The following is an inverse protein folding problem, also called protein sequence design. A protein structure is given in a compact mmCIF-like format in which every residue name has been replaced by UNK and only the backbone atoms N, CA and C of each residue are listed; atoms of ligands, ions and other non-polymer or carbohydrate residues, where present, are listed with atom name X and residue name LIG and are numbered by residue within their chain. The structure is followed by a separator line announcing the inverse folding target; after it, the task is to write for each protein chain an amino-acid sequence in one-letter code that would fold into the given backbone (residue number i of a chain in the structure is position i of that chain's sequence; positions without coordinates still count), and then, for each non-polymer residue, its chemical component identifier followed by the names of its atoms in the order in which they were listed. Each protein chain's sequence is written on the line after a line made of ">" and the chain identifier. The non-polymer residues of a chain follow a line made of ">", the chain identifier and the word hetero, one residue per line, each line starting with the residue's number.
data_IF_583954935722
#
_entry.id   IF_583954935722
#
_cell.length_a   1.000
_cell.length_b   1.000
_cell.length_c   1.000
_cell.angle_alpha   90.00
_cell.angle_beta   90.00
_cell.angle_gamma   90.00
#
_symmetry.space_group_name_H-M   'P 1'
#
loop_
_entity.id
_entity.type
_entity.pdbx_description
1 polymer ?
#
# COMPACT_ATOMS: atom_id res chain seq x y z
N UNK A 1 -13.35 8.65 -4.73
CA UNK A 1 -13.98 9.96 -5.30
C UNK A 1 -13.88 10.45 -6.77
N UNK A 2 -14.42 9.99 -7.73
CA UNK A 2 -14.05 10.70 -8.85
C UNK A 2 -13.42 11.91 -9.05
N UNK A 3 -12.35 12.72 -9.63
CA UNK A 3 -11.94 13.96 -9.27
C UNK A 3 -11.43 14.38 -8.33
N UNK A 4 -11.72 13.61 -7.02
CA UNK A 4 -10.98 14.18 -5.67
C UNK A 4 -10.22 13.11 -4.64
N UNK A 5 -9.95 11.96 -5.05
CA UNK A 5 -8.80 11.10 -4.28
C UNK A 5 -9.78 9.90 -3.90
N UNK A 6 -8.62 9.13 -2.92
CA UNK A 6 -9.33 7.92 -2.29
C UNK A 6 -9.61 7.84 -1.04
N UNK A 7 -10.21 6.92 -0.61
CA UNK A 7 -10.38 7.15 0.69
C UNK A 7 -10.34 5.22 1.06
N UNK A 8 -9.36 5.49 2.30
CA UNK A 8 -9.15 4.24 2.54
C UNK A 8 -9.92 3.60 4.27
N UNK A 9 -10.10 2.47 3.81
CA UNK A 9 -10.18 1.95 5.39
C UNK A 9 -9.34 0.79 5.93
N UNK A 10 -8.97 0.28 7.15
CA UNK A 10 -8.73 -0.67 8.16
C UNK A 10 -9.57 -1.02 9.49
N UNK A 11 -9.18 -2.31 9.38
CA UNK A 11 -9.94 -2.52 11.13
C UNK A 11 -8.75 -1.86 12.50
N UNK A 12 -7.90 -1.10 12.01
CA UNK A 12 -7.03 -0.59 13.37
C UNK A 12 -6.29 0.88 12.26
N UNK A 13 -5.80 1.55 12.56
CA UNK A 13 -4.89 2.70 12.47
C UNK A 13 -4.32 2.13 11.69
N UNK A 14 -2.80 1.72 12.31
CA UNK A 14 -1.83 0.82 11.23
C UNK A 14 -2.36 0.54 10.08
N UNK A 15 -3.26 -0.30 9.65
CA UNK A 15 -4.40 -0.82 9.03
C UNK A 15 -4.14 -0.14 7.87
N UNK A 16 -4.93 0.86 8.31
CA UNK A 16 -5.48 1.87 7.30
C UNK A 16 -4.39 2.84 6.66
N UNK A 17 -3.19 3.19 7.26
CA UNK A 17 -2.53 3.63 7.06
C UNK A 17 -1.66 2.92 6.37
N UNK A 18 -0.92 1.99 6.35
CA UNK A 18 -0.37 0.72 5.93
C UNK A 18 -0.87 0.78 3.99
N UNK A 19 -2.49 0.65 4.19
CA UNK A 19 -2.95 0.30 3.20
C UNK A 19 -2.90 1.60 2.14
N UNK A 20 -3.19 2.86 2.75
CA UNK A 20 -2.81 4.36 2.22
C UNK A 20 -1.68 4.61 1.77
N UNK A 21 -0.57 4.13 2.18
CA UNK A 21 0.71 4.39 1.69
C UNK A 21 0.81 3.33 0.52
N UNK A 22 0.71 2.22 0.48
CA UNK A 22 1.35 0.99 -0.67
C UNK A 22 0.28 1.22 -1.29
N UNK A 23 -1.20 1.99 -1.82
CA UNK A 23 -1.83 2.26 -2.33
C UNK A 23 -1.58 3.24 -3.43
N UNK A 24 -1.29 4.19 -2.91
CA UNK A 24 -0.25 5.13 -3.75
C UNK A 24 0.58 4.76 -4.63
N UNK A 25 1.31 4.09 -3.76
CA UNK A 25 2.80 3.42 -4.26
C UNK A 25 2.30 2.43 -5.50
N UNK A 26 1.40 1.89 -5.10
CA UNK A 26 1.15 0.55 -6.39
C UNK A 26 0.58 1.72 -7.04
N UNK A 27 -0.32 2.33 -7.28
CA UNK A 27 -0.80 3.53 -8.19
C UNK A 27 0.31 4.15 -8.99
N UNK A 28 1.36 4.62 -8.38
CA UNK A 28 2.41 5.02 -9.17
C UNK A 28 3.08 4.06 -10.04
N UNK A 29 3.44 3.26 -9.21
CA UNK A 29 4.03 1.94 -10.13
C UNK A 29 3.47 1.36 -11.73
N UNK A 30 1.67 0.93 -11.18
CA UNK A 30 1.06 0.73 -12.51
C UNK A 30 1.03 2.08 -13.38
N UNK A 31 0.78 3.08 -13.03
CA UNK A 31 0.93 4.66 -13.92
C UNK A 31 2.17 4.77 -14.69
N UNK A 32 3.22 4.42 -14.18
CA UNK A 32 4.64 3.98 -14.79
C UNK A 32 4.80 2.76 -16.05
N UNK A 33 4.15 1.54 -15.33
CA UNK A 33 4.22 0.22 -16.12
C UNK A 33 3.07 0.28 -17.37
N UNK A 34 2.06 1.05 -17.16
CA UNK A 34 0.92 1.63 -18.10
C UNK A 34 2.00 2.30 -19.67
N UNK A 35 2.96 3.33 -18.87
CA UNK A 35 3.26 4.07 -19.92
C UNK A 35 4.33 3.50 -20.73
N UNK A 36 4.79 2.04 -20.55
CA UNK A 36 5.93 1.63 -21.07
C UNK A 36 5.64 0.18 -21.95
N UNK A 37 3.72 -0.15 -21.51
CA UNK A 37 3.35 -1.22 -22.76
C UNK A 37 2.49 -1.82 -21.59
N UNK A 38 2.21 -2.81 -22.27
CA UNK A 38 1.28 -4.26 -21.65
C UNK A 38 2.13 -4.51 -20.48
N UNK A 39 1.26 -4.55 -19.10
CA UNK A 39 1.77 -4.45 -17.88
C UNK A 39 0.89 -6.55 -17.28
N UNK A 40 1.80 -7.14 -16.87
CA UNK A 40 1.77 -8.18 -16.25
C UNK A 40 0.88 -7.78 -15.04
N UNK A 41 -0.05 -8.38 -14.49
CA UNK A 41 -1.19 -8.54 -13.42
C UNK A 41 -1.06 -9.25 -12.47
N UNK A 42 -1.38 -9.78 -11.57
CA UNK A 42 -1.23 -10.73 -10.16
C UNK A 42 -2.84 -11.09 -10.82
N UNK A 43 -2.46 -12.57 -10.62
CA UNK A 43 -3.79 -13.43 -10.78
C UNK A 43 -4.27 -13.16 -9.65
N UNK A 44 -5.57 -14.23 -9.31
CA UNK A 44 -5.93 -14.04 -7.54
C UNK A 44 -6.05 -14.99 -6.79
N UNK A 45 -4.97 -15.82 -7.36
CA UNK A 45 -4.24 -16.58 -6.27
C UNK A 45 -2.97 -15.76 -5.73
N UNK A 46 -2.26 -15.15 -6.42
CA UNK A 46 -0.98 -13.70 -6.22
C UNK A 46 -1.66 -12.84 -5.32
N UNK A 47 -3.11 -12.45 -5.58
CA UNK A 47 -3.49 -11.14 -4.98
C UNK A 47 -3.63 -11.73 -3.52
N UNK A 48 -4.46 -13.12 -3.22
CA UNK A 48 -4.71 -13.63 -2.25
C UNK A 48 -3.67 -13.93 -1.75
N UNK A 49 -2.43 -14.74 -1.67
CA UNK A 49 -1.22 -14.84 -1.06
C UNK A 49 -0.40 -13.66 -0.57
N UNK A 50 -0.45 -12.49 -1.27
CA UNK A 50 0.31 -10.78 -1.02
C UNK A 50 -0.79 -10.28 -0.05
N UNK A 51 -2.21 -10.67 0.09
CA UNK A 51 -3.01 -10.03 0.67
C UNK A 51 -3.18 -10.46 2.59
N UNK A 52 -3.01 -11.99 2.24
CA UNK A 52 -2.73 -12.76 3.75
C UNK A 52 -1.09 -12.64 4.41
N UNK A 53 0.16 -12.21 3.49
CA UNK A 53 1.13 -11.79 3.99
C UNK A 53 0.87 -10.21 4.25
N UNK A 54 0.87 -9.16 3.73
CA UNK A 54 0.94 -7.92 4.12
C UNK A 54 0.32 -7.83 5.64
N UNK A 55 -0.47 -8.32 6.24
CA UNK A 55 -1.02 -8.42 7.34
C UNK A 55 0.38 -8.71 8.59
N UNK A 56 1.03 -9.44 8.20
CA UNK A 56 2.09 -9.77 9.03
C UNK A 56 3.24 -8.62 9.35
N UNK A 57 3.15 -7.94 7.92
CA UNK A 57 4.41 -6.75 7.75
C UNK A 57 3.86 -5.44 8.44
N UNK A 58 2.72 -4.99 8.50
CA UNK A 58 1.39 -3.72 9.13
C UNK A 58 2.33 -3.11 10.39
N UNK A 59 2.67 -4.18 11.20
CA UNK A 59 2.96 -3.53 12.57
C UNK A 59 4.83 -3.26 12.55
N UNK A 60 5.30 -3.91 11.72
CA UNK A 60 6.72 -3.71 11.53
C UNK A 60 6.87 -2.47 10.69
N UNK A 61 5.61 -1.84 9.64
CA UNK A 61 6.50 -0.73 9.38
C UNK A 61 5.54 0.56 10.10
N UNK A 62 4.81 0.22 10.54
CA UNK A 62 3.96 1.18 11.26
C UNK A 62 5.47 1.84 12.35
N UNK A 63 5.71 0.81 13.15
CA UNK A 63 6.78 1.10 13.95
C UNK A 63 8.09 1.48 13.69
N UNK A 64 8.34 1.45 12.34
CA UNK A 64 9.51 1.72 11.69
C UNK A 64 9.34 3.47 11.52
N UNK A 65 7.88 3.81 10.91
CA UNK A 65 7.56 5.33 10.16
C UNK A 65 7.59 5.96 11.92
N UNK A 66 7.45 5.50 13.20
CA UNK A 66 6.94 6.43 14.33
C UNK A 66 8.76 6.58 14.62
N UNK A 67 9.57 5.19 14.60
CA UNK A 67 10.74 5.82 15.03
C UNK A 67 11.62 6.71 14.06
N UNK A 68 11.29 6.42 12.89
CA UNK A 68 11.40 7.50 11.71
C UNK A 68 11.28 9.31 11.84
N UNK A 69 9.96 9.10 12.59
CA UNK A 69 9.71 10.34 13.18
C UNK A 69 9.81 11.20 14.14
N UNK A 70 10.31 10.48 15.08
CA UNK A 70 10.55 10.88 16.45
C UNK A 70 12.47 11.15 16.16
N UNK A 71 13.25 10.19 15.42
CA UNK A 71 14.46 10.60 14.97
C UNK A 71 14.75 12.39 14.46
N UNK A 72 13.74 12.88 13.49
CA UNK A 72 13.68 13.68 13.03
C UNK A 72 13.51 14.92 14.30
N UNK A 73 12.85 14.74 15.01
CA UNK A 73 12.53 15.75 16.25
C UNK A 73 13.51 15.76 17.66
#
# INVERSE_FOLDING_TARGET
>A
MRGHGSVIVGGTLPVAVHRAVYTELNADVLTRALSLGDCAYLSVDEVKAASDSAIHHVYRAWNAWVHEDEAVC
#
